data_IF_237693820412
#
_entry.id   IF_237693820412
#
_cell.length_a   1.000
_cell.length_b   1.000
_cell.length_c   1.000
_cell.angle_alpha   90.00
_cell.angle_beta   90.00
_cell.angle_gamma   90.00
#
_symmetry.space_group_name_H-M   'P 1'
#
loop_
_entity.id
_entity.type
_entity.pdbx_description
1 polymer ?
#
# COMPACT_ATOMS: atom_id res chain seq x y z
N UNK A 1 -20.71 -30.77 0.76
CA UNK A 1 -22.26 -29.96 1.52
C UNK A 1 -21.59 -28.60 1.22
N UNK A 2 -22.39 -27.96 0.82
CA UNK A 2 -22.28 -26.35 0.73
C UNK A 2 -22.99 -25.23 1.89
N UNK A 3 -22.49 -24.38 2.50
CA UNK A 3 -22.82 -23.75 3.67
C UNK A 3 -22.40 -22.09 3.14
N UNK A 4 -23.40 -21.51 3.01
CA UNK A 4 -23.11 -19.80 2.58
C UNK A 4 -23.15 -19.51 4.56
N UNK A 5 -22.23 -18.61 4.44
CA UNK A 5 -22.64 -17.67 5.29
C UNK A 5 -21.60 -16.23 5.30
N UNK A 6 -21.68 -14.99 5.82
CA UNK A 6 -20.76 -14.37 6.19
C UNK A 6 -19.84 -14.04 7.44
N UNK A 7 -18.88 -13.33 7.48
CA UNK A 7 -17.67 -13.14 8.59
C UNK A 7 -16.23 -13.54 8.52
N UNK A 8 -15.66 -13.40 9.29
CA UNK A 8 -13.88 -13.58 9.21
C UNK A 8 -13.97 -14.74 8.63
N UNK A 9 -13.23 -14.98 7.42
CA UNK A 9 -12.64 -16.60 6.99
C UNK A 9 -11.62 -16.47 7.92
N UNK A 10 -10.55 -16.09 8.07
CA UNK A 10 -9.28 -16.59 8.94
C UNK A 10 -10.16 -17.33 10.40
N UNK A 11 -11.28 -16.40 10.95
CA UNK A 11 -11.83 -17.49 11.95
C UNK A 11 -12.28 -18.46 11.44
N UNK A 12 -12.24 -19.11 10.14
CA UNK A 12 -13.36 -20.87 10.03
C UNK A 12 -12.54 -21.65 10.89
N UNK A 13 -13.22 -22.39 11.37
CA UNK A 13 -13.12 -23.97 12.06
C UNK A 13 -12.28 -24.35 10.89
N UNK A 14 -13.30 -24.67 9.62
CA UNK A 14 -12.23 -25.39 8.68
C UNK A 14 -11.05 -25.61 8.37
N UNK A 15 -10.98 -27.25 8.04
CA UNK A 15 -9.24 -27.55 7.61
C UNK A 15 -8.54 -26.70 6.52
N UNK A 16 -9.27 -26.49 5.66
CA UNK A 16 -8.23 -25.67 5.02
C UNK A 16 -8.95 -24.20 4.78
N UNK A 17 -8.05 -23.21 4.50
CA UNK A 17 -8.83 -21.49 4.04
C UNK A 17 -7.89 -21.18 2.72
N UNK A 18 -8.89 -20.73 1.64
CA UNK A 18 -8.48 -19.98 0.50
C UNK A 18 -8.48 -18.77 0.85
N UNK A 19 -7.03 -18.71 -0.24
CA UNK A 19 -6.38 -17.18 0.39
C UNK A 19 -6.40 -16.68 -1.55
N UNK A 20 -7.22 -15.87 -2.03
CA UNK A 20 -7.25 -15.23 -3.21
C UNK A 20 -6.10 -14.50 -3.33
N UNK A 21 -5.26 -14.45 -4.48
CA UNK A 21 -3.76 -14.11 -4.74
C UNK A 21 -3.62 -14.04 -6.11
N UNK A 22 -2.40 -13.27 -6.62
CA UNK A 22 -1.67 -13.05 -7.94
C UNK A 22 -0.89 -13.73 -8.06
N UNK A 23 0.10 -13.90 -8.97
CA UNK A 23 1.37 -14.90 -9.59
C UNK A 23 2.40 -14.41 -9.38
N UNK A 24 2.23 -12.78 -8.91
CA UNK A 24 3.54 -12.38 -8.79
C UNK A 24 4.08 -11.82 -7.13
N UNK A 25 3.73 -13.00 -6.20
CA UNK A 25 4.44 -13.08 -5.06
C UNK A 25 4.30 -11.58 -4.02
N UNK A 26 2.74 -10.61 -4.69
CA UNK A 26 2.15 -9.66 -3.58
C UNK A 26 1.56 -10.31 -3.08
N UNK A 27 0.91 -10.08 -1.75
CA UNK A 27 0.07 -9.93 -0.79
C UNK A 27 0.06 -8.95 -0.56
N UNK A 28 -0.93 -7.58 -1.29
CA UNK A 28 -0.14 -6.19 -0.55
C UNK A 28 -1.94 -5.53 -0.51
N UNK A 29 -3.52 -6.09 -0.43
CA UNK A 29 -4.77 -5.66 -0.22
C UNK A 29 -5.33 -7.12 0.33
N UNK A 30 -6.36 -6.48 1.00
CA UNK A 30 -7.83 -7.41 0.77
C UNK A 30 -7.31 -8.76 1.29
N UNK A 31 -7.91 -9.59 1.35
CA UNK A 31 -8.03 -11.23 1.79
C UNK A 31 -6.67 -11.55 2.04
N UNK A 32 -6.02 -10.97 0.85
CA UNK A 32 -4.36 -12.26 0.39
C UNK A 32 -3.44 -10.99 1.88
N UNK A 33 -3.60 -9.97 1.95
CA UNK A 33 -2.94 -9.18 3.19
C UNK A 33 -3.43 -9.43 4.52
N UNK A 34 -4.72 -10.13 4.45
CA UNK A 34 -5.38 -10.05 5.59
C UNK A 34 -4.25 -11.76 5.98
N UNK A 35 -4.07 -12.64 5.06
CA UNK A 35 -3.62 -14.10 5.04
C UNK A 35 -2.43 -14.01 5.50
N UNK A 36 -1.23 -12.96 5.05
CA UNK A 36 -0.05 -12.42 5.62
C UNK A 36 0.29 -12.60 6.60
N UNK A 37 -0.44 -11.30 6.88
CA UNK A 37 -0.69 -11.20 8.38
C UNK A 37 -0.56 -11.88 9.76
N UNK A 38 -1.64 -13.16 9.24
CA UNK A 38 -1.97 -14.03 10.42
C UNK A 38 -0.86 -15.35 9.77
N UNK A 39 -0.45 -15.14 8.56
CA UNK A 39 0.19 -16.83 7.84
C UNK A 39 1.37 -16.12 7.04
N UNK A 40 2.08 -15.74 7.76
CA UNK A 40 3.92 -15.30 7.48
C UNK A 40 4.57 -16.25 6.97
N UNK A 41 4.67 -17.32 7.22
CA UNK A 41 5.22 -18.59 6.64
C UNK A 41 4.69 -18.88 5.40
N UNK A 42 3.68 -18.80 5.22
CA UNK A 42 2.69 -19.14 4.08
C UNK A 42 2.45 -18.30 3.14
N UNK A 43 2.85 -16.83 3.34
CA UNK A 43 3.56 -15.92 2.70
C UNK A 43 4.83 -15.90 1.87
N UNK A 44 6.24 -16.12 2.61
CA UNK A 44 7.55 -16.02 2.23
C UNK A 44 7.43 -17.29 1.39
N UNK A 45 6.64 -19.08 1.43
CA UNK A 45 6.80 -20.08 0.43
C UNK A 45 5.91 -19.50 -1.01
N UNK A 46 4.81 -18.83 -0.49
CA UNK A 46 3.84 -18.43 -1.96
C UNK A 46 5.16 -17.68 -2.69
N UNK A 47 5.53 -16.27 -2.49
CA UNK A 47 6.49 -15.47 -2.53
C UNK A 47 7.67 -16.32 -3.08
N UNK A 48 8.14 -17.75 -2.46
CA UNK A 48 9.10 -18.19 -3.63
C UNK A 48 8.34 -19.15 -5.01
N UNK A 49 7.14 -19.47 -4.62
CA UNK A 49 6.28 -20.16 -5.78
C UNK A 49 5.87 -19.75 -7.19
N UNK A 50 5.68 -17.89 -6.74
CA UNK A 50 6.16 -17.10 -7.90
C UNK A 50 7.00 -16.88 -8.48
N UNK A 51 8.40 -16.62 -7.51
CA UNK A 51 9.27 -16.25 -8.55
C UNK A 51 10.31 -17.25 -8.65
N UNK A 52 10.00 -18.54 -8.87
CA UNK A 52 9.87 -19.60 -9.78
C UNK A 52 9.47 -20.15 -10.75
N UNK A 53 7.76 -19.35 -11.06
CA UNK A 53 7.06 -19.88 -12.15
C UNK A 53 6.25 -20.69 -11.76
N UNK A 54 6.39 -21.61 -10.59
CA UNK A 54 5.68 -22.85 -10.03
C UNK A 54 4.01 -22.82 -9.93
N UNK A 55 3.65 -21.26 -9.53
CA UNK A 55 2.30 -20.55 -9.31
C UNK A 55 1.79 -19.69 -10.69
N UNK A 56 0.90 -20.33 -11.14
CA UNK A 56 0.46 -19.37 -12.53
C UNK A 56 -1.14 -19.98 -12.19
N UNK A 57 -1.70 -19.18 -13.33
CA UNK A 57 -3.54 -19.43 -13.07
C UNK A 57 -3.51 -20.83 -13.48
N UNK A 58 -4.38 -21.21 -13.05
CA UNK A 58 -4.60 -22.67 -12.71
C UNK A 58 -3.77 -23.48 -12.19
N UNK A 59 -3.11 -23.04 -11.33
CA UNK A 59 -2.33 -24.20 -10.72
C UNK A 59 -2.55 -23.70 -9.26
N UNK A 60 -2.69 -24.60 -8.04
CA UNK A 60 -3.11 -24.25 -6.58
C UNK A 60 -1.77 -24.31 -6.05
N UNK A 61 -1.39 -23.03 -4.85
CA UNK A 61 -0.75 -23.80 -4.13
C UNK A 61 -0.82 -23.41 -2.77
N UNK A 62 -0.37 -24.64 -1.94
CA UNK A 62 -0.86 -24.63 -0.79
C UNK A 62 0.31 -24.72 0.45
N UNK A 63 0.02 -24.29 1.99
CA UNK A 63 1.52 -24.30 2.91
C UNK A 63 0.74 -24.73 3.92
N UNK A 64 1.13 -25.82 4.86
CA UNK A 64 0.77 -25.63 6.34
C UNK A 64 1.24 -24.90 7.62
N UNK A 65 0.30 -24.00 8.17
CA UNK A 65 0.98 -23.32 9.05
C UNK A 65 -0.48 -23.19 10.67
N UNK A 66 0.08 -23.40 10.80
CA UNK A 66 -0.94 -23.17 12.75
C UNK A 66 -1.85 -24.43 12.21
N UNK A 67 -1.88 -25.56 11.48
CA UNK A 67 -3.03 -26.76 12.14
C UNK A 67 -3.97 -26.26 10.96
N UNK A 68 -3.55 -25.64 9.64
CA UNK A 68 -4.91 -24.86 8.54
C UNK A 68 -3.46 -25.62 7.65
N UNK A 69 -4.31 -25.35 6.68
CA UNK A 69 -4.13 -25.98 5.02
C UNK A 69 -4.39 -24.19 4.46
N UNK A 70 -3.27 -23.71 3.90
CA UNK A 70 -3.80 -22.15 3.23
C UNK A 70 -3.76 -22.62 1.55
N UNK A 71 -4.46 -22.40 0.99
CA UNK A 71 -4.51 -22.87 -0.29
C UNK A 71 -4.81 -21.40 -1.35
N UNK A 72 -3.67 -20.45 -1.70
CA UNK A 72 -3.33 -19.91 -2.38
C UNK A 72 -3.69 -20.17 -3.92
N UNK A 73 -4.75 -19.59 -3.85
CA UNK A 73 -5.77 -19.39 -5.21
C UNK A 73 -5.20 -18.31 -6.05
N UNK A 74 -5.21 -18.45 -7.52
CA UNK A 74 -4.49 -17.24 -8.26
C UNK A 74 -5.76 -16.78 -8.95
N UNK A 75 -6.02 -15.40 -8.42
CA UNK A 75 -7.23 -15.01 -9.24
C UNK A 75 -6.75 -14.11 -10.21
N UNK A 76 -5.74 -13.49 -10.14
CA UNK A 76 -5.42 -12.99 -10.70
C UNK A 76 -3.73 -13.39 -11.31
N UNK A 77 -3.70 -12.80 -12.67
CA UNK A 77 -1.80 -13.11 -13.09
C UNK A 77 -0.84 -12.25 -12.49
N UNK A 78 -1.40 -10.91 -12.97
CA UNK A 78 -0.88 -9.72 -12.34
C UNK A 78 -1.81 -8.65 -11.10
N UNK A 79 -1.27 -8.06 -10.49
CA UNK A 79 -1.56 -7.57 -9.06
C UNK A 79 -2.48 -6.29 -9.72
N UNK A 80 -1.94 -6.05 -10.34
CA UNK A 80 -2.48 -4.57 -10.92
C UNK A 80 -4.22 -4.76 -12.00
N UNK A 81 -3.61 -5.88 -12.46
CA UNK A 81 -4.31 -6.45 -13.16
C UNK A 81 -6.20 -6.71 -12.83
N UNK A 82 -7.39 -6.86 -13.10
CA UNK A 82 -8.39 -7.12 -12.75
C UNK A 82 -8.28 -8.96 -12.99
N UNK A 83 -9.23 -9.54 -12.30
CA UNK A 83 -9.55 -10.76 -12.78
C UNK A 83 -10.79 -11.10 -13.60
N UNK A 84 -10.20 -12.36 -13.71
CA UNK A 84 -11.11 -12.85 -15.11
C UNK A 84 -11.91 -14.13 -14.75
N UNK A 85 -13.06 -14.68 -15.33
CA UNK A 85 -13.73 -15.62 -14.92
C UNK A 85 -13.61 -17.00 -15.32
N UNK A 86 -12.49 -17.29 -16.28
CA UNK A 86 -11.43 -18.21 -16.76
C UNK A 86 -10.48 -18.81 -15.81
N UNK A 87 -10.00 -17.72 -15.19
CA UNK A 87 -9.01 -17.80 -14.02
C UNK A 87 -9.65 -18.67 -12.83
N UNK A 88 -11.10 -18.34 -12.47
CA UNK A 88 -11.78 -18.79 -11.38
C UNK A 88 -11.82 -20.43 -11.67
N UNK A 89 -12.62 -20.62 -13.14
CA UNK A 89 -12.71 -21.88 -13.44
C UNK A 89 -11.93 -22.78 -13.52
N UNK A 90 -11.07 -22.37 -14.46
CA UNK A 90 -9.48 -22.92 -13.87
C UNK A 90 -9.09 -23.31 -12.83
N UNK A 91 -8.83 -22.85 -11.74
CA UNK A 91 -8.39 -22.35 -10.39
C UNK A 91 -9.35 -23.47 -9.50
N UNK A 92 -10.99 -23.83 -9.92
CA UNK A 92 -11.48 -24.58 -9.40
C UNK A 92 -11.89 -25.71 -9.58
N UNK A 93 -11.50 -25.91 -11.02
CA UNK A 93 -10.90 -27.71 -11.67
C UNK A 93 -10.18 -28.09 -10.47
N UNK A 94 -8.94 -26.99 -10.60
CA UNK A 94 -7.65 -27.25 -9.46
C UNK A 94 -7.62 -27.80 -8.23
N UNK A 95 -8.50 -27.14 -7.30
CA UNK A 95 -8.81 -26.83 -6.21
C UNK A 95 -9.79 -28.10 -6.15
N UNK A 96 -11.07 -28.80 -6.69
CA UNK A 96 -11.54 -30.33 -6.54
C UNK A 96 -10.48 -31.07 -6.55
N UNK A 97 -9.11 -31.06 -7.57
CA UNK A 97 -8.25 -32.15 -7.56
C UNK A 97 -7.63 -31.85 -6.51
N UNK A 98 -6.85 -30.96 -5.55
CA UNK A 98 -6.26 -30.82 -4.12
C UNK A 98 -7.00 -30.99 -3.01
N UNK A 99 -8.35 -30.73 -3.16
CA UNK A 99 -9.41 -31.55 -1.89
C UNK A 99 -9.50 -33.01 -1.75
N UNK A 100 -9.11 -33.77 -3.06
CA UNK A 100 -9.18 -35.49 -3.32
C UNK A 100 -7.54 -35.75 -2.65
N UNK A 101 -6.91 -34.72 -3.27
CA UNK A 101 -4.97 -35.02 -3.27
C UNK A 101 -4.81 -34.92 -1.82
N UNK A 102 -4.97 -33.95 -0.88
CA UNK A 102 -4.95 -33.78 0.26
C UNK A 102 -6.09 -34.34 1.51
N UNK A 103 -6.91 -35.08 1.00
CA UNK A 103 -8.08 -36.08 2.03
C UNK A 103 -8.84 -34.35 3.03
N UNK A 104 -8.88 -33.24 2.05
CA UNK A 104 -9.82 -31.81 2.92
C UNK A 104 -11.09 -32.19 3.07
N UNK A 105 -11.67 -32.46 4.49
CA UNK A 105 -12.96 -32.73 4.97
C UNK A 105 -13.46 -31.63 5.24
N UNK A 106 -13.12 -30.27 5.65
CA UNK A 106 -13.47 -28.72 5.43
C UNK A 106 -12.66 -27.75 5.22
N UNK A 107 -13.49 -27.12 4.02
CA UNK A 107 -12.79 -25.90 3.41
C UNK A 107 -13.95 -24.42 3.33
N UNK A 108 -13.27 -23.29 3.74
CA UNK A 108 -13.52 -22.08 3.61
C UNK A 108 -13.23 -21.35 2.26
N UNK A 109 -13.78 -21.02 1.64
CA UNK A 109 -13.65 -19.94 0.19
C UNK A 109 -14.04 -18.98 0.28
N UNK A 110 -13.41 -17.49 0.07
CA UNK A 110 -14.02 -16.36 -0.16
C UNK A 110 -14.54 -15.88 -1.51
N UNK A 111 -15.15 -15.03 -1.67
CA UNK A 111 -15.89 -14.18 -3.12
C UNK A 111 -14.41 -14.14 -3.81
N UNK A 112 -14.67 -15.54 -4.80
CA UNK A 112 -13.24 -15.13 -6.11
C UNK A 112 -13.33 -14.27 -6.93
N UNK A 113 -12.32 -13.48 -6.49
CA UNK A 113 -12.19 -12.64 -7.52
C UNK A 113 -13.11 -11.15 -7.62
N UNK A 114 -14.07 -11.23 -6.80
CA UNK A 114 -15.61 -10.40 -6.88
C UNK A 114 -14.87 -9.14 -6.54
N UNK A 115 -14.17 -8.75 -5.38
CA UNK A 115 -13.60 -7.88 -4.66
C UNK A 115 -12.61 -7.07 -5.50
N UNK A 116 -11.59 -6.77 -5.26
CA UNK A 116 -10.65 -6.40 -5.65
C UNK A 116 -10.15 -6.69 -7.30
N UNK A 117 -10.86 -7.76 -7.43
CA UNK A 117 -10.77 -7.86 -8.79
C UNK A 117 -11.82 -7.98 -9.92
N UNK A 118 -12.75 -7.58 -8.96
CA UNK A 118 -14.49 -6.96 -10.01
C UNK A 118 -14.87 -7.66 -10.84
N UNK A 119 -14.97 -9.11 -10.68
CA UNK A 119 -15.98 -10.48 -10.81
C UNK A 119 -17.29 -9.73 -10.74
N UNK A 120 -18.58 -10.26 -10.88
CA UNK A 120 -19.68 -10.16 -10.53
C UNK A 120 -19.71 -11.19 -9.40
N UNK A 121 -20.54 -11.07 -8.11
CA UNK A 121 -20.40 -12.47 -7.72
C UNK A 121 -21.46 -13.57 -7.65
N UNK A 122 -22.37 -13.22 -8.33
CA UNK A 122 -23.78 -13.83 -8.65
C UNK A 122 -23.02 -15.27 -9.60
N UNK A 123 -21.77 -14.48 -10.95
CA UNK A 123 -21.75 -15.25 -11.88
C UNK A 123 -20.77 -16.16 -11.25
N UNK A 124 -19.98 -16.17 -10.26
CA UNK A 124 -18.86 -16.73 -9.26
C UNK A 124 -19.25 -17.74 -8.93
N UNK A 125 -20.24 -17.35 -7.91
CA UNK A 125 -21.05 -18.38 -7.04
C UNK A 125 -22.08 -19.80 -7.63
N UNK A 126 -22.77 -19.27 -9.01
CA UNK A 126 -22.74 -20.25 -10.11
C UNK A 126 -22.04 -21.15 -10.19
N UNK A 127 -20.52 -20.64 -10.83
CA UNK A 127 -19.59 -21.59 -11.38
C UNK A 127 -18.83 -22.17 -9.93
N UNK A 128 -19.51 -21.93 -8.74
CA UNK A 128 -18.73 -22.89 -7.38
C UNK A 128 -19.79 -23.73 -7.46
N UNK A 129 -21.19 -23.45 -7.35
CA UNK A 129 -21.93 -24.09 -7.34
C UNK A 129 -21.87 -25.62 -8.42
N UNK A 130 -22.06 -25.09 -9.08
CA UNK A 130 -21.64 -26.39 -10.76
C UNK A 130 -20.59 -26.76 -10.03
N UNK A 131 -19.41 -26.53 -10.09
CA UNK A 131 -17.89 -26.97 -10.08
C UNK A 131 -18.09 -27.93 -9.05
N UNK A 132 -18.62 -27.81 -7.51
CA UNK A 132 -18.45 -28.77 -6.32
C UNK A 132 -20.07 -29.61 -6.54
N UNK A 133 -20.80 -29.75 -7.10
CA UNK A 133 -22.01 -30.32 -7.18
C UNK A 133 -21.66 -31.73 -6.86
N UNK A 134 -20.12 -32.43 -7.57
CA UNK A 134 -19.67 -33.57 -7.63
C UNK A 134 -19.08 -34.14 -6.65
N UNK A 135 -18.81 -33.26 -5.47
CA UNK A 135 -17.82 -32.87 -4.21
C UNK A 135 -18.55 -34.33 -3.01
N UNK A 136 -18.77 -35.05 -2.45
CA UNK A 136 -18.54 -36.27 -1.36
C UNK A 136 -19.67 -35.32 -0.24
N UNK A 137 -20.77 -35.84 0.31
CA UNK A 137 -21.45 -34.70 0.89
C UNK A 137 -20.94 -34.67 2.24
N UNK A 138 -19.98 -35.66 2.71
CA UNK A 138 -19.12 -35.25 4.27
C UNK A 138 -18.24 -34.44 3.63
N UNK A 139 -17.72 -33.99 3.11
CA UNK A 139 -16.95 -32.53 2.52
C UNK A 139 -17.64 -31.22 2.98
N UNK A 140 -17.27 -30.49 4.27
CA UNK A 140 -18.53 -29.18 4.27
C UNK A 140 -17.32 -28.33 3.32
N UNK A 141 -17.96 -27.14 2.50
CA UNK A 141 -17.45 -26.28 1.74
C UNK A 141 -18.26 -24.91 2.44
N UNK A 142 -17.54 -24.08 3.00
CA UNK A 142 -18.21 -22.74 3.72
C UNK A 142 -18.00 -21.80 2.69
N UNK A 143 -18.91 -21.12 1.75
CA UNK A 143 -18.64 -20.25 0.71
C UNK A 143 -19.31 -18.69 2.00
N UNK A 144 -18.06 -18.23 1.92
CA UNK A 144 -17.98 -16.62 2.76
C UNK A 144 -18.61 -15.83 1.28
N UNK A 145 -19.96 -15.34 1.64
CA UNK A 145 -20.49 -14.13 0.58
C UNK A 145 -19.15 -12.93 1.10
N UNK A 146 -19.67 -11.55 -0.14
CA UNK A 146 -19.47 -10.79 0.02
C UNK A 146 -20.24 -10.14 1.00
N UNK A 147 -19.03 -9.28 2.39
CA UNK A 147 -19.88 -8.87 3.29
C UNK A 147 -18.39 -7.87 4.30
N UNK A 148 -18.70 -7.04 5.14
CA UNK A 148 -17.94 -5.77 5.56
C UNK A 148 -16.05 -6.55 5.78
N UNK A 149 -15.24 -5.23 5.65
CA UNK A 149 -14.46 -5.83 5.43
C UNK A 149 -13.79 -5.82 6.83
N UNK A 150 -13.34 -7.48 7.33
CA UNK A 150 -12.91 -7.73 8.10
C UNK A 150 -11.43 -7.86 8.83
N UNK A 151 -10.47 -6.94 9.64
CA UNK A 151 -8.80 -6.45 9.96
C UNK A 151 -8.32 -7.95 10.58
N UNK A 152 -7.55 -8.71 10.19
CA UNK A 152 -6.40 -9.61 10.93
C UNK A 152 -5.10 -8.35 11.39
N UNK A 153 -5.31 -8.75 12.94
CA UNK A 153 -4.36 -8.64 13.75
C UNK A 153 -2.92 -9.01 13.13
N UNK A 154 -1.49 -8.36 12.96
CA UNK A 154 -0.50 -8.95 12.80
C UNK A 154 -0.01 -10.32 13.41
N UNK A 155 0.64 -10.92 13.23
CA UNK A 155 0.79 -12.08 13.91
C UNK A 155 2.49 -12.16 14.41
N UNK A 156 3.39 -11.40 13.66
CA UNK A 156 5.03 -11.00 14.14
C UNK A 156 4.48 -9.55 14.00
N UNK A 157 5.48 -9.17 15.13
CA UNK A 157 5.81 -7.50 15.18
C UNK A 157 6.58 -6.91 14.13
N UNK A 158 5.52 -5.97 13.32
CA UNK A 158 6.83 -5.35 12.16
C UNK A 158 7.37 -4.71 12.50
N UNK A 159 8.92 -5.34 11.45
CA UNK A 159 9.97 -4.80 11.43
C UNK A 159 9.70 -3.32 11.51
N UNK A 160 10.10 -2.15 12.03
CA UNK A 160 10.29 -1.01 11.52
C UNK A 160 11.83 -0.04 11.69
N UNK A 161 12.08 0.86 11.13
CA UNK A 161 13.70 1.96 11.43
C UNK A 161 13.07 2.72 11.93
N UNK A 162 13.82 3.62 12.33
CA UNK A 162 14.13 5.36 12.41
C UNK A 162 13.01 5.93 11.73
N UNK A 163 13.01 5.94 10.39
CA UNK A 163 11.96 5.99 9.39
C UNK A 163 10.77 6.26 9.35
N UNK A 164 10.16 5.51 10.33
CA UNK A 164 8.90 5.05 10.66
C UNK A 164 8.74 6.19 12.19
N UNK A 165 9.57 6.50 13.27
CA UNK A 165 9.91 7.32 14.10
C UNK A 165 9.57 8.53 13.23
N UNK A 166 10.49 9.32 11.76
CA UNK A 166 10.25 10.79 11.24
C UNK A 166 9.14 10.72 10.71
N UNK A 167 8.08 9.41 10.05
CA UNK A 167 7.00 10.12 9.89
C UNK A 167 6.00 9.57 10.60
N UNK A 168 5.78 9.33 11.77
CA UNK A 168 5.34 9.05 12.82
C UNK A 168 5.21 11.23 14.06
N UNK A 169 6.74 10.87 13.76
CA UNK A 169 6.77 12.83 14.13
C UNK A 169 6.09 13.99 12.86
N UNK A 170 6.18 13.77 11.61
CA UNK A 170 5.57 14.83 10.52
C UNK A 170 4.47 14.63 10.65
N UNK A 171 3.89 13.30 11.04
CA UNK A 171 2.31 13.40 11.12
C UNK A 171 1.65 13.57 12.50
N UNK A 172 2.27 13.76 13.72
CA UNK A 172 2.24 14.68 15.17
C UNK A 172 2.16 16.19 14.95
N UNK A 173 3.11 16.65 13.54
CA UNK A 173 3.09 17.84 13.65
C UNK A 173 2.46 18.70 12.37
N UNK A 174 1.61 17.82 11.74
CA UNK A 174 0.46 18.34 10.60
C UNK A 174 -1.10 18.19 11.09
N UNK A 175 -1.39 19.34 11.08
CA UNK A 175 -3.03 19.75 11.23
C UNK A 175 -3.95 18.89 10.61
N UNK A 176 -3.72 18.49 9.36
CA UNK A 176 -4.57 18.00 8.57
C UNK A 176 -3.43 16.81 7.91
N UNK A 177 -4.04 15.38 7.86
CA UNK A 177 -3.47 14.12 8.04
C UNK A 177 -4.14 13.59 6.55
N UNK A 178 -3.36 13.41 5.29
CA UNK A 178 -3.74 12.59 4.10
C UNK A 178 -2.10 11.62 3.81
N UNK A 179 -2.28 11.04 2.94
CA UNK A 179 -1.30 10.17 2.21
C UNK A 179 -0.52 10.94 1.02
N UNK A 180 -1.12 12.55 0.99
CA UNK A 180 -0.38 13.30 -0.09
C UNK A 180 0.35 14.07 1.20
N UNK A 181 -0.31 14.36 1.85
CA UNK A 181 0.35 15.96 3.06
C UNK A 181 1.60 14.88 3.45
N UNK A 182 1.22 13.47 4.01
CA UNK A 182 2.62 13.11 4.36
C UNK A 182 4.03 13.15 3.48
N UNK A 183 3.22 12.71 2.30
CA UNK A 183 4.68 12.28 1.15
C UNK A 183 5.11 14.01 0.64
N UNK A 184 4.58 14.73 0.73
CA UNK A 184 4.80 16.71 0.07
C UNK A 184 5.61 16.63 1.73
N UNK A 185 4.99 16.10 2.88
CA UNK A 185 5.70 17.05 4.00
C UNK A 185 7.72 16.48 4.15
N UNK A 186 7.53 14.78 3.90
CA UNK A 186 8.88 14.17 3.79
C UNK A 186 9.71 14.91 2.40
N UNK A 187 9.17 15.48 1.35
CA UNK A 187 9.67 15.61 0.48
C UNK A 187 10.17 17.10 0.82
N UNK A 188 9.51 18.26 1.52
CA UNK A 188 9.86 19.33 1.47
C UNK A 188 10.70 19.05 3.05
N UNK A 189 10.89 18.47 3.79
CA UNK A 189 11.74 18.02 4.95
C UNK A 189 13.12 17.67 4.13
N UNK A 190 13.37 17.12 2.98
CA UNK A 190 14.50 16.70 2.29
C UNK A 190 14.59 17.75 1.93
N UNK A 191 13.66 19.00 1.35
CA UNK A 191 14.50 20.15 0.65
C UNK A 191 15.04 20.99 1.68
N UNK A 192 14.58 21.34 3.00
CA UNK A 192 15.06 21.84 3.89
C UNK A 192 16.36 21.61 4.31
N UNK A 193 16.52 20.20 4.65
CA UNK A 193 17.86 19.37 5.15
C UNK A 193 18.77 19.69 4.65
N UNK A 194 18.63 19.64 3.04
CA UNK A 194 19.59 19.44 1.73
C UNK A 194 20.09 18.15 1.80
N UNK A 195 19.64 17.56 2.47
CA UNK A 195 20.04 15.60 2.35
C UNK A 195 18.61 14.62 1.47
N UNK A 196 18.88 14.14 0.96
CA UNK A 196 18.15 12.77 0.47
C UNK A 196 17.76 11.60 1.56
N UNK A 197 17.10 12.40 2.63
CA UNK A 197 16.62 11.35 3.53
C UNK A 197 15.91 10.65 2.92
N UNK A 198 14.73 10.99 2.41
CA UNK A 198 13.68 9.93 1.25
C UNK A 198 14.07 10.06 -0.13
N UNK A 199 13.66 8.94 -1.12
CA UNK A 199 13.94 9.05 -2.73
C UNK A 199 13.19 9.53 -3.43
N UNK A 200 12.86 10.77 -3.15
CA UNK A 200 11.73 11.11 -4.21
C UNK A 200 12.52 10.70 -5.70
N UNK A 201 10.87 10.68 -6.72
CA UNK A 201 11.02 10.63 -8.25
C UNK A 201 9.49 10.92 -8.40
N UNK A 202 10.33 11.30 -10.18
CA UNK A 202 9.29 11.41 -10.43
C UNK A 202 8.10 10.54 -11.06
N UNK A 203 6.66 10.71 -10.30
CA UNK A 203 5.82 9.61 -10.61
C UNK A 203 4.41 10.68 -10.87
N UNK A 204 3.20 9.66 -11.36
CA UNK A 204 2.00 10.44 -11.78
C UNK A 204 1.35 11.53 -10.83
N UNK A 205 1.94 11.56 -9.82
CA UNK A 205 1.00 12.77 -9.41
C UNK A 205 2.24 13.83 -8.54
N UNK A 206 3.27 14.17 -9.38
CA UNK A 206 4.45 14.71 -8.76
C UNK A 206 5.43 14.04 -8.52
N UNK A 207 6.49 14.74 -7.24
CA UNK A 207 7.20 13.78 -6.51
C UNK A 207 6.82 12.74 -5.51
N UNK A 208 7.23 11.34 -5.57
CA UNK A 208 6.77 10.34 -4.55
C UNK A 208 8.05 9.35 -4.58
N UNK A 209 8.04 8.99 -2.79
CA UNK A 209 8.75 7.75 -2.39
C UNK A 209 7.96 6.80 -2.30
N UNK A 210 8.07 5.94 -2.79
CA UNK A 210 7.26 4.55 -2.44
C UNK A 210 7.33 3.80 -1.03
N UNK A 211 8.62 4.23 -0.52
CA UNK A 211 9.07 3.40 0.98
C UNK A 211 8.49 4.09 2.14
N UNK A 212 7.89 5.69 1.61
CA UNK A 212 6.80 6.09 2.51
C UNK A 212 5.54 5.47 3.01
N UNK A 213 5.25 5.06 1.79
CA UNK A 213 3.89 4.06 2.37
C UNK A 213 3.60 2.59 2.15
N UNK A 214 5.29 2.15 2.15
CA UNK A 214 5.26 1.10 2.73
C UNK A 214 5.52 0.74 4.32
N UNK A 215 6.56 2.23 4.76
CA UNK A 215 6.40 2.33 5.84
C UNK A 215 5.41 2.84 6.82
N UNK A 216 4.34 3.61 6.36
CA UNK A 216 3.39 3.99 6.83
C UNK A 216 2.09 2.77 6.90
N UNK A 217 1.99 2.09 5.70
CA UNK A 217 1.14 0.69 5.79
C UNK A 217 2.05 -0.46 7.39
N UNK A 218 3.24 -0.37 7.35
CA UNK A 218 3.89 -0.86 8.86
C UNK A 218 4.06 -0.38 9.82
N UNK A 219 3.60 1.15 10.04
CA UNK A 219 3.18 1.94 11.25
C UNK A 219 1.66 1.21 11.65
N UNK A 220 0.81 1.14 10.67
CA UNK A 220 -0.84 0.69 11.18
C UNK A 220 -0.73 -0.67 11.75
N UNK A 221 0.23 -1.60 10.46
CA UNK A 221 0.57 -3.09 11.53
C UNK A 221 1.30 -3.11 12.38
N UNK A 222 2.04 -1.96 12.85
CA UNK A 222 2.78 -1.88 14.60
C UNK A 222 1.93 -1.57 15.45
N UNK A 223 0.72 -0.54 15.00
CA UNK A 223 -0.67 -0.17 15.89
C UNK A 223 -1.57 -1.27 16.33
N UNK A 224 -1.58 -1.71 15.32
CA UNK A 224 -2.89 -3.17 14.82
C UNK A 224 -1.96 -4.02 16.23
N UNK A 225 -1.06 -4.35 15.84
CA UNK A 225 -0.22 -5.86 17.02
C UNK A 225 -0.38 -5.24 18.05
N UNK A 226 -0.25 -4.07 18.80
CA UNK A 226 0.51 -3.34 19.85
C UNK A 226 -1.08 -3.03 20.54
N UNK A 227 -1.91 -3.04 19.91
CA UNK A 227 -3.54 -2.59 19.83
C UNK A 227 -3.85 -1.22 20.59
N UNK A 228 -3.04 -0.27 19.83
CA UNK A 228 -3.15 1.37 20.04
C UNK A 228 -3.32 1.81 18.44
N UNK A 229 -3.83 2.34 19.10
CA UNK A 229 -4.52 3.56 17.83
C UNK A 229 -4.28 5.05 17.66
N UNK A 230 -3.34 5.82 18.63
CA UNK A 230 -2.59 6.72 19.18
C UNK A 230 -1.46 6.53 18.14
N UNK A 231 -0.97 7.04 17.57
CA UNK A 231 0.38 7.39 16.97
C UNK A 231 1.56 7.70 18.03
N UNK A 232 1.41 8.56 19.12
CA UNK A 232 2.33 9.04 19.72
C UNK A 232 2.80 8.23 20.84
N UNK A 233 1.74 7.53 21.17
CA UNK A 233 1.70 6.20 22.13
C UNK A 233 2.75 4.61 21.08
N UNK A 234 2.38 4.64 20.01
CA UNK A 234 2.89 4.09 18.64
C UNK A 234 4.61 4.37 18.86
N UNK A 235 4.60 5.60 18.64
CA UNK A 235 6.05 5.83 18.93
C UNK A 235 6.93 6.26 20.08
N UNK A 236 6.32 5.47 20.87
CA UNK A 236 6.73 6.02 22.32
C UNK A 236 7.56 4.14 22.24
N UNK A 237 6.49 3.46 22.01
CA UNK A 237 6.97 1.84 22.07
C UNK A 237 8.00 1.47 20.80
N UNK A 238 8.38 1.93 20.28
CA UNK A 238 9.11 1.92 18.42
C UNK A 238 10.07 2.84 19.11
N UNK A 239 10.54 4.07 20.01
CA UNK A 239 11.73 4.85 20.23
C UNK A 239 12.36 3.57 21.30
N UNK A 240 11.35 3.50 22.45
CA UNK A 240 12.12 2.26 23.43
C UNK A 240 12.91 1.39 22.80
N UNK A 241 12.64 0.82 21.72
CA UNK A 241 12.96 -0.56 21.10
C UNK A 241 14.43 -0.10 20.47
N UNK A 242 14.86 1.31 19.58
CA UNK A 242 15.45 1.06 18.87
C UNK A 242 16.16 2.53 19.46
N UNK A 243 16.27 2.63 20.92
CA UNK A 243 16.77 3.85 20.87
C UNK A 243 18.76 3.26 21.31
N UNK A 244 19.08 4.86 20.54
CA UNK A 244 20.67 4.57 20.77
C UNK A 244 20.96 5.85 20.36
N UNK A 245 22.44 6.09 20.77
CA UNK A 245 22.96 7.40 20.85
C UNK A 245 22.77 7.96 18.97
N UNK A 246 23.33 7.14 18.56
CA UNK A 246 22.86 7.24 16.89
C UNK A 246 21.67 7.27 16.57
N UNK A 247 20.77 7.39 16.99
CA UNK A 247 19.52 7.34 16.33
C UNK A 247 19.12 8.33 17.71
N UNK A 248 19.08 8.92 18.59
CA UNK A 248 19.13 10.66 19.27
C UNK A 248 19.77 11.18 18.61
N UNK A 249 20.76 11.51 18.12
CA UNK A 249 21.71 12.39 17.32
C UNK A 249 20.93 12.67 16.41
N UNK A 250 20.43 11.58 15.18
CA UNK A 250 19.83 11.90 14.21
C UNK A 250 18.74 11.83 14.14
N UNK A 251 17.85 11.86 14.98
CA UNK A 251 16.38 12.51 15.16
C UNK A 251 16.51 13.68 15.68
N UNK A 252 17.42 14.34 16.90
CA UNK A 252 17.75 15.61 16.66
C UNK A 252 18.27 16.54 15.83
N UNK A 253 19.05 15.85 15.10
CA UNK A 253 19.58 17.03 13.99
C UNK A 253 18.41 16.95 12.80
N UNK A 254 17.18 16.03 12.39
CA UNK A 254 16.19 16.08 11.58
C UNK A 254 15.02 17.23 12.19
N UNK A 255 14.82 17.20 13.66
CA UNK A 255 13.52 17.37 14.50
C UNK A 255 13.43 19.03 13.34
N UNK A 256 14.56 19.84 13.76
CA UNK A 256 14.15 21.64 12.83
C UNK A 256 13.65 21.52 11.53
N UNK A 257 13.74 20.31 10.60
CA UNK A 257 13.77 20.66 9.34
C UNK A 257 12.20 19.59 8.98
N UNK A 258 11.90 18.69 9.83
CA UNK A 258 10.48 17.94 10.29
C UNK A 258 9.47 19.12 10.84
N UNK A 259 9.57 20.16 11.64
CA UNK A 259 8.59 21.13 12.07
C UNK A 259 9.01 22.62 11.24
N UNK A 260 10.06 23.14 10.32
CA UNK A 260 9.86 23.50 9.44
C UNK A 260 9.20 23.11 8.29
N UNK A 261 9.15 21.70 7.75
CA UNK A 261 8.50 21.25 6.64
C UNK A 261 6.90 20.82 6.72
N UNK A 262 6.55 20.47 8.26
CA UNK A 262 5.87 20.80 9.13
C UNK A 262 4.65 22.14 8.86
N UNK A 263 4.82 22.73 9.45
CA UNK A 263 4.53 24.16 9.06
C UNK A 263 4.24 24.73 8.14
N UNK A 264 5.11 24.45 7.04
CA UNK A 264 4.74 25.09 5.95
C UNK A 264 3.87 23.93 5.11
N UNK A 265 4.06 22.94 5.03
CA UNK A 265 2.83 22.12 4.80
C UNK A 265 1.50 22.30 5.17
N UNK A 266 1.25 22.99 6.99
CA UNK A 266 0.00 23.48 7.12
C UNK A 266 0.13 24.73 6.59
N UNK A 267 0.86 25.46 6.55
CA UNK A 267 0.11 27.20 5.88
C UNK A 267 -0.21 26.78 4.50
N UNK A 268 -0.07 25.83 3.51
CA UNK A 268 -0.95 25.62 2.35
C UNK A 268 -2.41 25.02 2.57
N UNK A 269 -3.18 24.94 2.34
CA UNK A 269 -4.49 25.18 2.76
C UNK A 269 -5.83 23.70 1.49
N UNK A 270 -4.86 23.59 0.50
CA UNK A 270 -5.22 23.12 -0.25
C UNK A 270 -4.67 21.40 -0.90
N UNK A 271 -4.83 20.69 -0.69
CA UNK A 271 -3.75 19.54 -1.49
C UNK A 271 -3.74 19.77 -2.99
N UNK A 272 -4.46 20.01 -3.98
CA UNK A 272 -4.19 21.15 -4.64
C UNK A 272 -2.80 21.78 -5.11
N UNK A 273 -2.96 22.76 -4.24
CA UNK A 273 -1.75 23.95 -4.10
C UNK A 273 -0.70 23.06 -3.51
N UNK A 274 -0.53 22.57 -2.70
CA UNK A 274 0.64 21.79 -2.04
C UNK A 274 1.11 20.80 -3.32
N UNK A 275 0.14 20.02 -3.96
CA UNK A 275 0.93 19.06 -5.34
C UNK A 275 1.80 20.32 -5.88
N UNK A 276 0.78 21.70 -6.70
CA UNK A 276 1.17 22.73 -7.34
C UNK A 276 2.82 23.05 -6.97
N UNK A 277 3.16 23.59 -5.71
CA UNK A 277 4.19 24.32 -5.24
C UNK A 277 5.17 22.64 -5.19
N UNK A 278 5.19 21.39 -4.69
CA UNK A 278 5.90 20.34 -4.81
C UNK A 278 6.20 19.93 -5.85
N UNK A 279 5.65 20.45 -6.93
CA UNK A 279 6.30 19.91 -8.64
C UNK A 279 7.07 20.79 -9.26
N UNK A 280 6.72 22.29 -8.75
CA UNK A 280 7.44 23.70 -9.37
C UNK A 280 8.58 22.82 -8.75
N UNK A 281 8.70 22.73 -7.37
CA UNK A 281 10.05 22.76 -6.63
C UNK A 281 10.92 21.23 -7.20
N UNK A 282 10.37 20.35 -7.39
CA UNK A 282 11.07 19.42 -7.94
C UNK A 282 11.58 19.27 -9.75
N UNK A 283 10.64 20.42 -10.44
CA UNK A 283 11.23 20.76 -11.59
C UNK A 283 12.45 21.37 -11.94
N UNK A 284 12.25 22.64 -11.16
CA UNK A 284 13.53 23.38 -10.61
C UNK A 284 14.62 22.40 -10.32
N UNK A 285 14.37 21.33 -9.08
CA UNK A 285 15.10 20.66 -8.74
C UNK A 285 15.93 20.11 -9.94
N UNK A 286 15.47 19.32 -10.42
CA UNK A 286 15.92 18.39 -11.38
C UNK A 286 17.07 19.30 -12.97
N UNK A 287 16.34 20.54 -13.49
CA UNK A 287 17.02 21.40 -14.20
C UNK A 287 18.24 22.41 -13.48
N UNK A 288 18.42 22.36 -12.40
CA UNK A 288 19.27 23.67 -11.72
C UNK A 288 18.50 25.00 -12.10
N UNK A 289 18.18 25.46 -13.16
CA UNK A 289 17.48 26.62 -13.17
C UNK A 289 16.31 26.21 -14.47
N UNK A 290 15.21 26.92 -14.17
CA UNK A 290 13.92 27.07 -14.94
C UNK A 290 13.26 28.48 -15.02
N UNK A 291 13.12 29.16 -16.18
CA UNK A 291 12.38 30.16 -16.69
C UNK A 291 10.92 30.05 -16.46
N UNK A 292 10.07 30.84 -16.23
CA UNK A 292 8.35 30.92 -16.10
C UNK A 292 8.16 30.12 -16.82
N UNK A 293 8.37 30.42 -18.04
CA UNK A 293 8.02 29.78 -19.60
C UNK A 293 8.36 28.30 -19.43
N UNK A 294 9.03 27.61 -19.25
CA UNK A 294 9.73 25.96 -19.44
C UNK A 294 9.14 25.26 -17.92
N UNK A 295 8.57 26.29 -17.17
CA UNK A 295 7.92 25.57 -15.87
C UNK A 295 6.56 25.11 -16.31
N UNK A 296 5.55 25.77 -16.70
CA UNK A 296 4.73 26.09 -17.55
C UNK A 296 4.90 24.88 -18.14
N UNK A 297 5.73 24.57 -19.57
CA UNK A 297 5.60 23.74 -20.14
C UNK A 297 5.78 22.22 -19.77
N UNK A 298 7.30 21.96 -18.74
CA UNK A 298 7.68 21.27 -17.91
C UNK A 298 6.59 20.81 -17.19
N UNK A 299 5.72 21.37 -16.67
CA UNK A 299 4.42 21.38 -15.99
C UNK A 299 3.44 20.45 -15.75
N UNK A 300 2.76 20.61 -17.63
CA UNK A 300 1.92 20.29 -18.41
C UNK A 300 2.41 19.02 -18.96
N UNK A 301 3.72 19.14 -19.55
CA UNK A 301 4.11 17.64 -19.99
C UNK A 301 4.27 16.76 -19.00
N UNK A 302 4.15 16.97 -17.50
CA UNK A 302 4.58 15.73 -16.37
C UNK A 302 3.39 14.68 -17.09
N UNK A 303 1.71 15.19 -16.87
CA UNK A 303 0.99 14.00 -17.08
C UNK A 303 0.07 14.04 -17.93
N UNK A 304 -0.86 14.31 -18.74
CA UNK A 304 -2.00 14.56 -19.02
C UNK A 304 -3.33 15.18 -18.36
N UNK A 305 -3.77 14.03 -16.92
CA UNK A 305 -4.04 14.46 -15.75
C UNK A 305 -3.54 15.91 -14.90
N UNK A 306 -2.22 15.98 -15.14
CA UNK A 306 -1.92 17.25 -14.13
C UNK A 306 -2.24 18.40 -15.54
N UNK A 307 -1.99 17.91 -16.66
CA UNK A 307 -2.34 19.41 -17.80
C UNK A 307 -4.21 19.86 -17.91
N UNK A 308 -4.90 18.61 -17.06
CA UNK A 308 -6.15 18.99 -17.10
C UNK A 308 -6.40 19.21 -15.61
N UNK A 309 -5.52 19.35 -15.15
CA UNK A 309 -6.15 20.05 -13.59
C UNK A 309 -5.65 20.97 -12.90
N UNK A 310 -4.34 21.24 -13.50
CA UNK A 310 -3.77 22.95 -13.22
C UNK A 310 -4.04 23.80 -14.17
N UNK A 311 -4.72 24.58 -13.83
CA UNK A 311 -4.48 26.26 -14.89
C UNK A 311 -3.27 26.88 -15.10
N UNK A 312 -2.65 27.45 -16.09
CA UNK A 312 -1.54 28.37 -16.15
C UNK A 312 -1.36 29.10 -14.77
N UNK A 313 -2.59 29.81 -14.44
CA UNK A 313 -2.98 30.96 -13.34
C UNK A 313 -2.03 29.78 -12.07
N UNK A 314 -2.80 28.38 -11.64
CA UNK A 314 -2.73 27.85 -10.67
C UNK A 314 -0.71 27.96 -10.51
N UNK A 315 -0.07 27.64 -11.74
CA UNK A 315 1.21 27.15 -11.58
C UNK A 315 2.04 28.54 -11.25
N UNK A 316 1.50 29.84 -12.42
CA UNK A 316 1.68 31.39 -12.13
C UNK A 316 1.67 31.39 -10.16
N UNK A 317 0.88 31.26 -9.41
CA UNK A 317 0.41 31.41 -8.43
C UNK A 317 1.45 30.94 -7.36
N UNK A 318 1.56 29.34 -8.02
CA UNK A 318 2.38 28.63 -7.75
C UNK A 318 4.11 29.20 -7.17
N UNK A 319 4.55 29.58 -8.46
CA UNK A 319 5.93 30.36 -8.41
C UNK A 319 5.86 31.37 -7.64
N UNK A 320 4.60 32.37 -7.75
CA UNK A 320 4.98 33.86 -6.58
C UNK A 320 5.00 33.60 -5.21
N UNK A 321 3.89 32.21 -5.33
CA UNK A 321 4.11 32.03 -3.63
C UNK A 321 5.23 31.27 -2.88
N UNK A 322 6.27 30.70 -3.94
CA UNK A 322 7.43 30.00 -3.69
C UNK A 322 8.41 30.95 -3.29
N UNK A 323 8.28 31.89 -4.39
CA UNK A 323 9.04 33.66 -3.93
C UNK A 323 8.72 34.21 -2.77
N UNK A 324 7.42 34.45 -2.04
CA UNK A 324 7.02 34.89 -1.18
C UNK A 324 8.09 34.30 0.46
N UNK A 325 7.35 33.19 -0.20
CA UNK A 325 8.67 32.43 1.08
C UNK A 325 9.80 31.77 0.93
N UNK A 326 10.48 32.66 0.04
CA UNK A 326 11.68 32.74 0.17
C UNK A 326 12.38 31.20 -0.13
N UNK A 327 11.36 30.37 -0.74
CA UNK A 327 11.70 28.71 -1.02
C UNK A 327 12.34 28.71 -2.73
N UNK A 328 12.52 30.03 -3.19
CA UNK A 328 13.08 29.82 -4.51
C UNK A 328 13.41 31.40 -4.94
N UNK A 329 14.40 32.03 -5.77
CA UNK A 329 14.98 32.97 -5.78
C UNK A 329 14.98 33.20 -7.76
N UNK A 330 14.65 34.56 -8.15
CA UNK A 330 14.94 34.89 -9.46
C UNK A 330 16.76 34.83 -9.81
N UNK A 331 17.02 34.43 -11.03
CA UNK A 331 18.46 34.77 -11.35
C UNK A 331 17.84 35.47 -12.98
N UNK A 332 19.25 35.07 -13.56
CA UNK A 332 19.27 36.40 -15.26
C UNK A 332 18.44 35.34 -16.17
N UNK A 333 18.09 34.29 -15.95
CA UNK A 333 17.02 33.12 -16.64
C UNK A 333 16.04 32.59 -16.60
N UNK A 334 15.96 32.77 -15.01
CA UNK A 334 14.40 31.59 -14.15
C UNK A 334 14.98 32.01 -12.68
N UNK A 335 14.42 30.41 -12.13
CA UNK A 335 14.74 30.26 -11.05
C UNK A 335 15.49 29.45 -10.36
N UNK A 336 15.92 29.24 -9.16
CA UNK A 336 16.50 28.62 -8.26
C UNK A 336 16.16 27.98 -7.32
N UNK A 337 16.65 26.92 -6.28
CA UNK A 337 15.89 27.25 -4.79
C UNK A 337 17.31 27.80 -4.12
N UNK A 338 16.50 28.12 -3.48
CA UNK A 338 16.86 28.98 -1.97
C UNK A 338 16.60 28.31 -0.69
N UNK A 339 17.80 27.62 -0.12
CA UNK A 339 16.99 26.97 0.82
C UNK A 339 18.53 26.93 1.96
#
# INVERSE_FOLDING_TARGET
>A
MLIYTTGDLLKSNAKALVNTVNCEGYMGKGIAYQFKMKYPRNNEDYVKACKNGSLTVGKMHYFNEDGKIIINFPTKNKWRAKSKIEYIESGLNALVKLIFQLNITSIAIPPLGSGNGGLIWADVKALIEKKFELLPEYIKVFIYEPSQNYKAIPKEEPKLSMSALVLMEIKEYLNKFDTLRLQKTAYFMNLFLGEQYFRFKREKYGPYDNSIAIISRKIREFQDYHNVKDTKIAYDILYKKLVSRNIDNKLSELELDIKKASNYVNSIESNHDLECLATILFLIQENTFLSEEEILIEFKSWSEDKAKRFSDNDILNGINRLLMDNIIAPNLTGYTLNL
#
